data_IF_444093790874
#
_entry.id   IF_444093790874
#
_cell.length_a   1.000
_cell.length_b   1.000
_cell.length_c   1.000
_cell.angle_alpha   90.00
_cell.angle_beta   90.00
_cell.angle_gamma   90.00
#
_symmetry.space_group_name_H-M   'P 1'
#
loop_
_entity.id
_entity.type
_entity.pdbx_description
1 polymer ?
#
# COMPACT_ATOMS: atom_id res chain seq x y z
N UNK A 1 -1.11 -2.82 10.37
CA UNK A 1 -0.63 -3.25 8.92
C UNK A 1 0.01 -2.81 7.95
N UNK A 2 0.73 -3.83 7.17
CA UNK A 2 1.78 -3.14 6.75
C UNK A 2 1.39 -2.82 4.96
N UNK A 3 1.64 -2.39 4.61
CA UNK A 3 1.61 -1.54 3.34
C UNK A 3 2.95 -0.64 2.40
N UNK A 4 3.03 -1.32 0.96
CA UNK A 4 3.88 -1.05 0.46
C UNK A 4 3.10 -0.18 -0.28
N UNK A 5 3.90 1.47 -0.63
CA UNK A 5 3.58 2.08 -2.12
C UNK A 5 3.82 1.36 -3.29
N UNK A 6 3.48 1.56 -3.95
CA UNK A 6 3.67 1.08 -5.88
C UNK A 6 4.74 1.91 -6.05
N UNK A 7 6.00 1.45 -6.59
CA UNK A 7 6.84 2.28 -7.40
C UNK A 7 6.27 3.33 -8.39
N UNK A 8 7.49 4.43 -8.00
CA UNK A 8 6.72 5.56 -8.40
C UNK A 8 5.60 6.32 -8.18
N UNK A 9 4.95 6.37 -7.25
CA UNK A 9 3.94 6.60 -5.99
C UNK A 9 4.96 7.22 -4.60
N UNK A 10 4.31 8.13 -4.18
CA UNK A 10 5.01 8.96 -2.75
C UNK A 10 3.55 8.71 -1.93
N UNK A 11 3.35 8.05 -1.81
CA UNK A 11 1.72 8.25 -0.45
C UNK A 11 2.47 8.67 0.94
N UNK A 12 2.24 9.81 1.20
CA UNK A 12 2.40 10.61 2.29
C UNK A 12 1.71 9.68 3.85
N UNK A 13 1.98 9.25 4.79
CA UNK A 13 1.37 8.50 5.96
C UNK A 13 1.11 9.97 6.56
N UNK A 14 -0.50 10.12 6.71
CA UNK A 14 -1.12 10.84 7.95
C UNK A 14 -0.37 11.08 8.79
N UNK A 15 -0.32 9.97 9.68
CA UNK A 15 0.28 9.47 11.12
C UNK A 15 1.75 9.96 11.43
N UNK A 16 2.64 9.30 10.37
CA UNK A 16 3.97 9.94 10.47
C UNK A 16 4.60 11.27 9.54
N UNK A 17 3.54 11.77 8.72
CA UNK A 17 3.73 12.83 8.57
C UNK A 17 5.01 13.36 6.89
N UNK A 18 5.30 11.58 6.78
CA UNK A 18 6.78 11.31 6.02
C UNK A 18 5.88 10.45 5.20
N UNK A 19 6.77 10.38 3.89
CA UNK A 19 6.22 9.55 2.64
C UNK A 19 6.45 8.12 3.11
N UNK A 20 5.72 7.43 2.78
CA UNK A 20 6.06 5.80 2.70
C UNK A 20 7.36 5.05 2.06
N UNK A 21 8.29 4.74 2.89
CA UNK A 21 9.62 4.01 2.05
C UNK A 21 8.81 3.05 0.91
N UNK A 22 9.81 3.10 -0.30
CA UNK A 22 9.36 1.95 -1.35
C UNK A 22 9.38 0.16 -0.63
N UNK A 23 10.17 0.32 0.37
CA UNK A 23 9.99 -0.88 0.88
C UNK A 23 8.82 -1.28 1.88
N UNK A 24 7.89 -0.15 2.21
CA UNK A 24 6.35 -0.05 2.59
C UNK A 24 6.66 -0.05 4.29
N UNK A 25 5.65 0.06 5.20
CA UNK A 25 5.79 0.69 6.31
C UNK A 25 4.08 -0.19 6.94
N UNK A 26 4.73 -0.41 8.70
CA UNK A 26 3.38 -0.28 9.10
C UNK A 26 2.94 0.67 9.67
N UNK A 27 1.38 0.66 9.17
CA UNK A 27 0.39 1.51 9.10
C UNK A 27 -0.94 1.26 9.60
N UNK A 28 -1.24 2.11 10.90
CA UNK A 28 -2.69 1.91 11.15
C UNK A 28 -3.96 1.50 10.21
N UNK A 29 -4.50 0.44 10.55
CA UNK A 29 -5.96 0.11 9.71
C UNK A 29 -7.23 1.01 9.97
N UNK A 30 -6.99 2.18 8.58
CA UNK A 30 -7.85 3.49 8.77
C UNK A 30 -7.98 3.63 7.41
N UNK A 31 -9.11 3.74 7.25
CA UNK A 31 -10.28 4.31 6.29
C UNK A 31 -9.13 5.07 5.32
N UNK A 32 -8.13 5.99 5.53
CA UNK A 32 -7.30 6.33 4.58
C UNK A 32 -6.53 5.50 4.05
N UNK A 33 -5.72 4.41 4.39
CA UNK A 33 -5.41 3.33 4.17
C UNK A 33 -6.22 2.46 3.12
N UNK A 34 -7.14 1.81 3.58
CA UNK A 34 -8.35 1.15 2.82
C UNK A 34 -8.60 1.77 1.64
N UNK A 35 -8.17 3.41 1.54
CA UNK A 35 -8.93 3.94 0.30
C UNK A 35 -7.46 4.03 -1.05
N UNK A 36 -6.54 4.36 0.24
CA UNK A 36 -5.13 3.86 -0.52
C UNK A 36 -5.50 2.44 -1.61
N UNK A 37 -5.79 1.40 -1.21
CA UNK A 37 -5.57 0.04 -1.28
C UNK A 37 -6.48 -0.09 -2.48
N UNK A 38 -7.50 0.66 -2.38
CA UNK A 38 -8.60 0.58 -3.65
C UNK A 38 -7.94 1.48 -4.60
N UNK A 39 -8.07 2.51 -4.57
CA UNK A 39 -6.88 3.40 -5.29
C UNK A 39 -5.84 2.80 -6.59
N UNK A 40 -5.29 1.82 -5.88
CA UNK A 40 -4.12 1.08 -6.09
C UNK A 40 -2.65 1.55 -5.97
N UNK A 41 -2.85 2.85 -4.98
CA UNK A 41 -1.37 3.68 -4.40
C UNK A 41 -0.57 2.77 -3.47
N UNK A 42 -1.12 1.95 -2.94
CA UNK A 42 -0.24 1.03 -2.30
C UNK A 42 -0.59 -0.26 -1.79
N UNK A 43 0.04 -1.58 -1.72
CA UNK A 43 -0.57 -2.81 -1.41
C UNK A 43 -0.47 -3.22 -0.18
N UNK A 44 -1.15 -3.81 0.51
CA UNK A 44 -1.17 -4.88 1.94
C UNK A 44 -0.25 -5.58 1.37
N UNK A 45 0.55 -5.57 2.67
CA UNK A 45 1.74 -6.41 2.56
C UNK A 45 1.74 -7.41 4.05
N UNK A 46 1.05 -8.44 4.31
CA UNK A 46 0.67 -9.33 5.14
C UNK A 46 2.30 -9.80 5.66
N UNK A 47 3.10 -9.45 6.26
CA UNK A 47 4.11 -10.35 6.83
C UNK A 47 3.52 -11.73 7.33
N UNK A 48 3.38 -12.44 7.44
CA UNK A 48 3.16 -13.87 7.71
C UNK A 48 1.66 -14.22 7.25
N UNK A 49 1.36 -14.16 6.10
CA UNK A 49 0.53 -15.42 5.39
C UNK A 49 0.50 -15.11 4.25
N UNK A 50 1.08 -16.51 3.15
CA UNK A 50 1.27 -16.74 1.75
C UNK A 50 -0.35 -16.48 1.41
N UNK A 51 -0.61 -15.54 0.55
CA UNK A 51 -1.99 -15.70 -0.89
C UNK A 51 -1.88 -14.48 -1.31
N UNK A 52 -1.14 -14.04 -2.66
CA UNK A 52 -1.71 -14.39 -3.94
C UNK A 52 -3.05 -13.74 -4.25
N UNK A 53 -2.96 -13.12 -5.53
CA UNK A 53 -3.80 -12.38 -6.88
C UNK A 53 -4.21 -11.36 -6.30
N UNK A 54 -3.23 -10.01 -7.09
CA UNK A 54 -3.85 -8.73 -7.71
C UNK A 54 -2.98 -8.58 -9.19
N UNK A 55 -3.76 -9.72 -10.20
CA UNK A 55 -3.72 -9.42 -11.56
C UNK A 55 -5.10 -7.94 -11.46
N UNK A 56 -5.55 -7.25 -12.61
CA UNK A 56 -4.84 -6.78 -13.53
C UNK A 56 -4.96 -5.26 -14.08
N UNK A 57 -5.15 -5.18 -15.24
CA UNK A 57 -4.79 -4.08 -16.33
C UNK A 57 -4.05 -2.95 -16.91
N UNK A 58 -3.56 -2.42 -17.82
CA UNK A 58 -3.94 -2.81 -19.04
C UNK A 58 -2.95 -3.16 -19.90
N UNK A 59 -2.98 -3.85 -20.64
CA UNK A 59 -2.01 -4.33 -21.81
C UNK A 59 -2.94 -4.25 -23.22
N UNK A 60 -3.16 -2.95 -24.17
CA UNK A 60 -2.88 -3.05 -25.38
C UNK A 60 -2.89 -1.59 -26.28
#
# INVERSE_FOLDING_TARGET
MFVKPKDGLSVRCPVRGEALPKEGAEVPDNTFWRRRMKDGDVNLVQKGVKNTAQKEDDSK
#
